data_IF_335382748691
#
_entry.id   IF_335382748691
#
_cell.length_a   1.000
_cell.length_b   1.000
_cell.length_c   1.000
_cell.angle_alpha   90.00
_cell.angle_beta   90.00
_cell.angle_gamma   90.00
#
_symmetry.space_group_name_H-M   'P 1'
#
loop_
_entity.id
_entity.type
_entity.pdbx_description
1 polymer ?
#
# COMPACT_ATOMS: atom_id res chain seq x y z
N UNK A 1 26.01 -90.60 136.11
CA UNK A 1 24.47 -90.30 135.51
C UNK A 1 24.30 -89.71 133.97
N UNK A 2 24.34 -91.28 132.90
CA UNK A 2 23.86 -91.08 131.80
C UNK A 2 23.47 -89.96 130.99
N UNK A 3 24.23 -88.60 131.14
CA UNK A 3 23.83 -87.47 129.93
C UNK A 3 24.61 -87.53 128.86
N UNK A 4 26.51 -87.89 129.62
CA UNK A 4 27.70 -87.22 128.70
C UNK A 4 27.87 -88.65 128.12
N UNK A 5 27.24 -89.06 127.79
CA UNK A 5 27.45 -90.66 126.81
C UNK A 5 26.90 -90.75 126.05
N UNK A 6 25.72 -90.11 125.62
CA UNK A 6 24.77 -89.84 124.81
C UNK A 6 25.51 -88.83 123.57
N UNK A 7 26.02 -87.43 124.35
CA UNK A 7 26.61 -86.29 123.54
C UNK A 7 27.97 -86.84 122.34
N UNK A 8 28.59 -87.69 123.08
CA UNK A 8 29.68 -88.58 122.22
C UNK A 8 29.56 -89.29 121.13
N UNK A 9 28.68 -90.33 121.22
CA UNK A 9 28.01 -90.96 120.20
C UNK A 9 27.09 -90.31 118.85
N UNK A 10 26.47 -89.17 119.83
CA UNK A 10 25.72 -88.39 118.84
C UNK A 10 26.22 -87.86 117.97
N UNK A 11 27.44 -87.06 117.92
CA UNK A 11 28.75 -86.33 117.84
C UNK A 11 29.43 -87.61 116.74
N UNK A 12 29.85 -88.66 117.13
CA UNK A 12 30.20 -89.12 116.41
C UNK A 12 29.55 -89.86 115.36
N UNK A 13 28.15 -90.13 115.18
CA UNK A 13 27.61 -90.24 114.13
C UNK A 13 27.24 -89.37 113.20
N UNK A 14 27.15 -87.81 113.44
CA UNK A 14 27.12 -87.17 113.05
C UNK A 14 28.66 -86.65 112.20
N UNK A 15 29.41 -86.79 112.68
CA UNK A 15 31.02 -86.91 111.66
C UNK A 15 30.91 -87.93 110.87
N UNK A 16 30.25 -89.20 111.37
CA UNK A 16 30.06 -90.56 109.82
C UNK A 16 29.65 -90.06 108.81
N UNK A 17 28.27 -89.75 109.55
CA UNK A 17 27.46 -89.13 108.39
C UNK A 17 27.87 -88.21 107.37
N UNK A 18 28.33 -87.13 108.03
CA UNK A 18 28.62 -85.46 107.22
C UNK A 18 29.99 -86.80 106.57
N UNK A 19 31.00 -87.63 106.97
CA UNK A 19 32.09 -88.02 105.89
C UNK A 19 31.56 -88.71 104.85
N UNK A 20 30.34 -89.52 105.21
CA UNK A 20 29.79 -90.34 104.15
C UNK A 20 28.93 -89.70 103.12
N UNK A 21 28.22 -88.40 103.60
CA UNK A 21 27.68 -87.62 102.89
C UNK A 21 28.95 -86.89 101.51
N UNK A 22 30.09 -86.43 102.10
CA UNK A 22 31.20 -85.96 100.78
C UNK A 22 31.73 -86.93 100.51
N UNK A 23 31.67 -88.53 100.29
CA UNK A 23 32.35 -89.72 99.82
C UNK A 23 31.39 -89.83 98.96
N UNK A 24 30.25 -90.08 99.11
CA UNK A 24 29.01 -90.62 98.24
C UNK A 24 28.52 -89.40 96.71
N UNK A 25 29.30 -88.19 96.78
CA UNK A 25 29.72 -87.39 95.86
C UNK A 25 31.04 -87.68 95.13
N UNK A 26 31.75 -88.98 94.88
CA UNK A 26 32.91 -89.67 94.08
C UNK A 26 31.52 -90.94 93.22
N UNK A 27 30.99 -90.27 92.61
CA UNK A 27 31.10 -90.99 91.42
C UNK A 27 31.35 -91.33 90.38
N UNK A 28 32.70 -91.77 90.82
CA UNK A 28 33.32 -92.20 90.04
C UNK A 28 32.78 -93.74 88.90
N UNK A 29 31.80 -92.71 87.97
CA UNK A 29 31.83 -93.95 86.97
C UNK A 29 32.07 -93.47 85.77
N UNK A 30 32.99 -94.28 85.13
CA UNK A 30 33.66 -93.72 84.00
C UNK A 30 32.86 -93.51 82.62
N UNK A 31 32.26 -92.36 82.64
CA UNK A 31 31.43 -91.72 81.46
C UNK A 31 32.59 -91.13 81.14
N UNK A 32 33.14 -91.54 79.45
CA UNK A 32 34.06 -91.54 78.43
C UNK A 32 33.31 -89.98 77.89
N UNK A 33 33.84 -88.94 78.97
CA UNK A 33 33.65 -87.52 78.94
C UNK A 33 34.15 -86.97 77.63
N UNK A 34 34.98 -87.78 76.69
CA UNK A 34 35.99 -87.56 75.29
C UNK A 34 34.95 -87.42 74.78
N UNK A 35 33.53 -88.26 74.42
CA UNK A 35 32.69 -88.24 73.82
C UNK A 35 31.51 -86.74 73.59
N UNK A 36 31.91 -85.98 74.86
CA UNK A 36 30.92 -84.63 75.22
C UNK A 36 32.24 -83.84 74.96
N UNK A 37 33.16 -83.65 74.92
CA UNK A 37 34.49 -82.86 74.71
C UNK A 37 34.58 -82.72 72.73
N UNK A 38 34.30 -84.07 72.26
CA UNK A 38 34.33 -83.79 70.97
C UNK A 38 33.02 -83.11 70.15
N UNK A 39 31.79 -83.02 70.79
CA UNK A 39 30.95 -82.42 70.27
C UNK A 39 30.81 -81.09 70.68
N UNK A 40 31.89 -81.23 71.88
CA UNK A 40 31.80 -79.31 71.99
C UNK A 40 32.97 -78.53 70.77
N UNK A 41 33.49 -79.05 70.99
CA UNK A 41 34.48 -78.32 69.79
C UNK A 41 34.05 -78.82 68.40
N UNK A 42 33.06 -79.52 68.14
CA UNK A 42 32.40 -79.49 67.15
C UNK A 42 31.58 -78.64 66.85
N UNK A 43 30.65 -78.08 68.02
CA UNK A 43 29.88 -76.94 67.84
C UNK A 43 30.64 -75.41 68.07
N UNK A 44 31.66 -75.24 68.53
CA UNK A 44 32.67 -73.94 68.53
C UNK A 44 33.15 -73.91 67.28
N UNK A 45 33.71 -75.30 66.46
CA UNK A 45 33.95 -74.91 65.23
C UNK A 45 32.27 -74.44 64.17
N UNK A 46 31.45 -75.09 64.44
CA UNK A 46 29.79 -74.70 63.77
C UNK A 46 29.79 -73.14 64.16
N UNK A 47 29.87 -72.40 64.98
CA UNK A 47 30.11 -71.42 65.85
C UNK A 47 30.83 -70.37 65.22
N UNK A 48 32.38 -71.03 64.90
CA UNK A 48 33.23 -69.99 64.27
C UNK A 48 32.94 -69.95 62.84
N UNK A 49 32.22 -70.93 61.70
CA UNK A 49 32.13 -70.97 60.65
C UNK A 49 31.05 -69.93 60.28
N UNK A 50 29.72 -69.75 61.24
CA UNK A 50 28.72 -69.16 61.06
C UNK A 50 28.80 -67.79 61.25
N UNK A 51 29.96 -67.73 62.67
CA UNK A 51 30.71 -66.17 62.55
C UNK A 51 31.02 -65.50 61.67
N UNK A 52 32.38 -66.32 60.59
CA UNK A 52 32.51 -66.25 59.60
C UNK A 52 31.81 -65.82 58.31
N UNK A 53 30.55 -66.71 58.26
CA UNK A 53 29.71 -66.35 57.17
C UNK A 53 28.50 -65.38 57.60
N UNK A 54 28.65 -64.83 58.49
CA UNK A 54 28.17 -63.63 59.14
C UNK A 54 28.53 -62.50 58.86
N UNK A 55 30.12 -62.74 58.97
CA UNK A 55 30.91 -61.39 58.72
C UNK A 55 30.72 -60.92 57.39
N UNK A 56 31.01 -61.94 56.60
CA UNK A 56 30.86 -62.20 55.25
C UNK A 56 29.87 -61.22 54.45
N UNK A 57 28.75 -61.69 54.96
CA UNK A 57 27.33 -61.50 54.66
C UNK A 57 27.35 -59.58 55.14
N UNK A 58 27.62 -59.47 56.36
CA UNK A 58 27.69 -58.15 56.80
C UNK A 58 28.01 -57.26 56.25
N UNK A 59 29.68 -57.55 55.30
CA UNK A 59 30.44 -56.88 54.82
C UNK A 59 29.53 -56.58 52.93
N UNK A 60 29.30 -57.70 52.89
CA UNK A 60 28.16 -58.11 51.63
C UNK A 60 27.10 -57.14 51.44
N UNK A 61 26.27 -56.86 52.23
CA UNK A 61 25.12 -56.19 53.08
C UNK A 61 25.38 -54.48 52.90
N UNK A 62 26.88 -54.22 53.55
CA UNK A 62 27.25 -52.74 53.54
C UNK A 62 27.42 -52.06 52.11
N UNK A 63 28.18 -53.42 51.19
CA UNK A 63 28.59 -53.18 49.85
C UNK A 63 27.44 -52.47 48.93
N UNK A 64 26.52 -53.43 48.79
CA UNK A 64 24.98 -53.15 48.39
C UNK A 64 24.41 -51.96 49.13
N UNK A 65 24.46 -51.59 49.92
CA UNK A 65 24.09 -50.73 50.47
C UNK A 65 24.34 -48.85 49.92
N UNK A 66 25.95 -48.82 49.91
CA UNK A 66 26.82 -48.00 49.56
C UNK A 66 26.81 -48.12 47.63
N UNK A 67 25.87 -49.31 46.68
CA UNK A 67 25.67 -49.29 45.60
C UNK A 67 24.34 -48.44 45.57
N UNK A 68 23.02 -48.74 46.40
CA UNK A 68 22.18 -48.45 45.99
C UNK A 68 22.10 -46.85 46.81
N UNK A 69 22.87 -45.92 47.25
CA UNK A 69 22.85 -44.76 47.94
C UNK A 69 23.29 -43.77 46.12
N UNK A 70 24.49 -45.04 45.94
CA UNK A 70 24.91 -44.35 44.57
C UNK A 70 23.83 -44.26 43.49
N UNK A 71 23.22 -45.41 43.27
CA UNK A 71 22.27 -45.55 42.31
C UNK A 71 21.00 -44.30 42.53
N UNK A 72 20.49 -44.29 43.68
CA UNK A 72 19.70 -43.72 44.22
C UNK A 72 20.16 -41.84 43.78
N UNK A 73 21.31 -41.68 43.71
CA UNK A 73 22.25 -40.45 43.20
C UNK A 73 21.79 -40.29 41.53
N UNK A 74 22.16 -40.46 41.53
CA UNK A 74 21.98 -40.56 40.28
C UNK A 74 20.91 -40.92 38.96
N UNK A 75 19.83 -41.22 40.12
CA UNK A 75 18.63 -41.42 39.45
C UNK A 75 17.93 -40.01 39.82
N UNK A 76 18.09 -39.79 40.88
CA UNK A 76 18.21 -37.98 41.08
C UNK A 76 18.44 -37.00 40.41
N UNK A 77 19.98 -37.04 39.78
CA UNK A 77 20.29 -36.15 38.78
C UNK A 77 19.48 -37.19 37.35
N UNK A 78 19.23 -37.67 36.77
CA UNK A 78 18.67 -38.03 35.93
C UNK A 78 17.04 -37.63 35.66
N UNK A 79 16.39 -37.23 37.15
CA UNK A 79 15.13 -36.56 37.12
C UNK A 79 15.11 -35.16 36.85
N UNK A 80 16.09 -35.06 37.44
CA UNK A 80 16.67 -32.93 37.21
C UNK A 80 17.00 -32.90 35.88
N UNK A 81 17.57 -33.73 35.01
CA UNK A 81 18.18 -33.28 33.64
C UNK A 81 16.49 -33.49 32.88
N UNK A 82 16.14 -34.45 33.30
CA UNK A 82 14.70 -34.47 32.76
C UNK A 82 13.83 -33.62 32.47
N UNK A 83 13.63 -33.27 33.58
CA UNK A 83 13.33 -31.52 34.15
C UNK A 83 13.03 -30.44 33.37
N UNK A 84 14.50 -30.82 33.36
CA UNK A 84 15.24 -29.53 32.46
C UNK A 84 15.38 -29.80 30.84
N UNK A 85 14.85 -30.79 30.56
CA UNK A 85 15.09 -31.28 29.14
C UNK A 85 13.01 -30.69 28.85
N UNK A 86 12.92 -30.73 29.76
CA UNK A 86 10.77 -30.44 29.13
C UNK A 86 10.75 -29.09 29.27
N UNK A 87 11.43 -28.32 30.29
CA UNK A 87 11.23 -26.90 30.22
C UNK A 87 11.84 -26.54 28.55
N UNK A 88 12.85 -27.23 27.91
CA UNK A 88 13.62 -26.86 27.18
C UNK A 88 12.15 -27.09 25.96
N UNK A 89 11.99 -28.17 25.67
CA UNK A 89 10.93 -28.42 24.63
C UNK A 89 9.74 -27.53 24.87
N UNK A 90 9.41 -27.21 25.96
CA UNK A 90 8.03 -26.16 26.22
C UNK A 90 8.51 -24.79 25.55
N UNK A 91 9.82 -24.13 25.86
CA UNK A 91 10.30 -23.44 24.94
C UNK A 91 9.95 -23.20 23.72
N UNK A 92 10.52 -24.16 23.06
CA UNK A 92 11.30 -24.61 21.72
C UNK A 92 9.82 -24.28 21.20
N UNK A 93 8.36 -25.08 21.26
CA UNK A 93 7.20 -25.17 20.66
C UNK A 93 6.83 -24.01 20.96
N UNK A 94 6.74 -22.97 21.85
CA UNK A 94 6.40 -21.14 22.03
C UNK A 94 7.02 -21.10 20.83
N UNK A 95 8.57 -21.30 20.82
CA UNK A 95 9.35 -20.24 19.74
C UNK A 95 8.74 -20.74 17.95
N UNK A 96 8.53 -21.96 18.13
CA UNK A 96 8.10 -22.60 16.71
C UNK A 96 6.96 -21.90 16.62
N UNK A 97 6.11 -21.66 17.56
CA UNK A 97 4.70 -21.06 17.61
C UNK A 97 4.36 -19.62 17.04
N UNK A 98 5.19 -19.02 17.80
CA UNK A 98 5.71 -17.39 17.18
C UNK A 98 6.36 -17.13 15.81
N UNK A 99 7.11 -17.96 15.20
CA UNK A 99 7.91 -18.18 14.00
C UNK A 99 6.92 -18.31 13.13
N UNK A 100 5.84 -19.40 13.34
CA UNK A 100 4.63 -19.84 12.17
C UNK A 100 3.88 -18.65 12.64
N UNK A 101 3.58 -17.54 12.89
CA UNK A 101 2.44 -16.64 13.42
C UNK A 101 3.76 -15.44 12.25
N UNK A 102 4.93 -15.12 12.90
CA UNK A 102 5.50 -14.08 11.74
C UNK A 102 5.61 -14.82 10.33
N UNK A 103 5.84 -15.78 9.87
CA UNK A 103 5.86 -16.82 8.68
C UNK A 103 4.79 -16.50 7.65
N UNK A 104 3.19 -16.23 8.90
CA UNK A 104 1.83 -15.66 8.11
C UNK A 104 1.78 -14.77 7.81
N UNK A 105 2.28 -13.87 8.79
CA UNK A 105 1.82 -12.35 8.73
C UNK A 105 2.94 -11.62 7.45
N UNK A 106 3.99 -12.14 7.07
CA UNK A 106 4.90 -12.01 6.10
C UNK A 106 4.54 -12.22 4.97
N UNK A 107 3.43 -13.73 4.72
CA UNK A 107 3.04 -13.84 3.69
C UNK A 107 1.87 -13.09 3.25
N UNK A 108 1.13 -12.82 4.12
CA UNK A 108 0.34 -11.90 3.83
C UNK A 108 0.59 -10.30 3.56
N UNK A 109 1.79 -9.78 3.47
CA UNK A 109 2.76 -8.40 3.19
C UNK A 109 2.69 -8.86 1.71
N UNK A 110 3.60 -10.24 1.56
CA UNK A 110 3.73 -10.60 0.07
C UNK A 110 2.86 -10.20 -0.78
N UNK A 111 1.68 -11.20 -0.69
CA UNK A 111 0.57 -10.91 -1.82
C UNK A 111 0.18 -9.71 -1.75
N UNK A 112 0.10 -8.63 -0.43
CA UNK A 112 -0.15 -7.25 -0.73
C UNK A 112 0.89 -6.49 -1.46
N UNK A 113 1.94 -6.79 -1.32
CA UNK A 113 2.83 -6.11 -2.34
C UNK A 113 2.59 -6.46 -3.97
N UNK A 114 2.71 -7.91 -4.22
CA UNK A 114 2.37 -8.38 -5.52
C UNK A 114 0.50 -7.49 -6.03
N UNK A 115 -0.32 -7.88 -5.21
CA UNK A 115 -1.29 -6.80 -5.90
C UNK A 115 -1.16 -5.34 -6.49
N UNK A 116 -0.76 -4.62 -5.41
CA UNK A 116 -0.14 -3.33 -5.60
C UNK A 116 0.87 -3.60 -6.87
N UNK A 117 1.91 -4.34 -7.08
CA UNK A 117 3.00 -4.49 -8.04
C UNK A 117 1.66 -4.33 -9.52
N UNK A 118 0.91 -5.46 -9.37
CA UNK A 118 -0.19 -5.37 -10.19
C UNK A 118 -1.06 -4.16 -10.63
N UNK A 119 -1.11 -3.36 -10.08
CA UNK A 119 -1.77 -2.15 -9.87
C UNK A 119 -1.02 -1.40 -10.40
N UNK A 120 0.03 -1.15 -10.09
CA UNK A 120 1.46 0.05 -10.99
C UNK A 120 1.62 -0.56 -12.53
N UNK A 121 2.12 -1.20 -12.54
CA UNK A 121 2.05 -2.16 -13.87
C UNK A 121 0.75 -1.79 -15.06
N UNK A 122 -0.37 -2.02 -14.47
CA UNK A 122 -1.74 -1.61 -14.97
C UNK A 122 -1.73 0.02 -15.29
N UNK A 123 -1.09 0.70 -14.12
CA UNK A 123 -0.79 2.27 -14.48
C UNK A 123 -0.42 2.88 -15.24
N UNK A 124 1.24 2.06 -15.49
CA UNK A 124 1.68 2.56 -16.73
C UNK A 124 1.63 2.08 -18.13
N UNK A 125 0.80 0.65 -18.48
CA UNK A 125 0.25 0.54 -19.35
C UNK A 125 -0.75 1.43 -19.73
N UNK A 126 -1.72 2.17 -18.81
CA UNK A 126 -2.51 3.59 -19.85
C UNK A 126 -1.94 4.15 -19.64
N UNK A 127 -0.74 4.56 -18.89
CA UNK A 127 -0.33 6.28 -19.27
C UNK A 127 0.82 6.00 -20.43
N UNK A 128 1.12 5.13 -21.10
CA UNK A 128 1.86 4.67 -22.47
C UNK A 128 1.09 4.81 -23.08
N UNK A 129 -0.53 4.09 -23.45
CA UNK A 129 -1.53 4.46 -24.03
C UNK A 129 -1.94 6.11 -24.53
N UNK A 130 -1.81 6.55 -23.05
CA UNK A 130 -2.42 8.31 -23.27
C UNK A 130 -1.24 9.28 -23.96
N UNK A 131 0.18 8.35 -23.66
CA UNK A 131 0.85 9.20 -24.47
C UNK A 131 0.76 9.04 -26.40
N UNK A 132 0.84 8.03 -26.38
CA UNK A 132 0.90 7.55 -27.65
C UNK A 132 -0.25 8.47 -28.53
N UNK A 133 -1.87 8.45 -27.86
CA UNK A 133 -2.65 9.35 -28.29
C UNK A 133 -2.03 10.97 -27.91
N UNK A 134 -1.81 11.17 -27.24
CA UNK A 134 -0.96 12.72 -27.35
C UNK A 134 -0.45 13.16 -27.97
N UNK A 135 0.68 11.99 -28.81
CA UNK A 135 1.57 12.53 -30.00
C UNK A 135 1.40 12.36 -31.10
N UNK A 136 -0.03 11.34 -31.27
CA UNK A 136 -0.97 11.61 -32.72
C UNK A 136 -1.88 12.85 -32.36
N UNK A 137 -2.45 13.26 -31.52
CA UNK A 137 -3.37 14.65 -31.62
C UNK A 137 -2.25 15.29 -31.82
N UNK A 138 -1.08 15.62 -31.49
CA UNK A 138 -0.04 16.76 -31.64
C UNK A 138 0.36 16.87 -33.62
N UNK A 139 0.52 15.22 -33.81
CA UNK A 139 0.72 15.32 -35.12
C UNK A 139 -0.03 15.83 -35.94
N UNK A 140 -1.40 15.81 -35.34
CA UNK A 140 -2.62 16.18 -36.39
C UNK A 140 -2.93 17.53 -35.81
N UNK A 141 -2.79 18.99 -34.56
CA UNK A 141 -2.83 19.79 -35.04
C UNK A 141 -1.29 20.13 -35.55
N UNK A 142 -0.41 19.97 -35.38
CA UNK A 142 0.90 20.41 -36.13
C UNK A 142 0.21 20.33 -37.65
N UNK A 143 -0.32 19.21 -38.28
CA UNK A 143 -0.53 19.26 -39.93
C UNK A 143 -2.19 19.98 -40.06
N UNK A 144 -3.13 20.35 -39.30
CA UNK A 144 -4.06 21.14 -39.24
C UNK A 144 -3.50 22.79 -39.34
N UNK A 145 -2.45 23.15 -38.34
CA UNK A 145 -1.55 24.48 -38.42
C UNK A 145 -1.18 25.04 -39.75
N UNK A 146 -0.29 23.59 -40.19
CA UNK A 146 0.47 23.91 -42.10
C UNK A 146 -0.80 24.12 -43.08
N UNK A 147 -1.84 23.13 -42.74
CA UNK A 147 -2.87 23.41 -43.66
C UNK A 147 -3.30 25.14 -43.29
N UNK A 148 -3.60 25.40 -42.16
CA UNK A 148 -4.06 27.05 -41.78
C UNK A 148 -3.38 27.85 -42.82
N UNK A 149 -1.78 27.67 -42.34
CA UNK A 149 -0.90 28.65 -42.89
C UNK A 149 -0.76 28.72 -44.04
N UNK A 150 -0.68 27.81 -44.40
CA UNK A 150 -0.84 27.57 -46.04
C UNK A 150 -2.39 28.04 -46.71
N UNK A 151 -3.50 28.17 -45.89
CA UNK A 151 -4.70 28.51 -46.43
C UNK A 151 -4.64 30.24 -46.52
N UNK A 152 -3.94 30.38 -45.75
CA UNK A 152 -4.07 32.06 -44.68
C UNK A 152 -2.77 32.82 -46.34
N UNK A 153 -1.71 31.80 -46.46
CA UNK A 153 -0.54 32.73 -47.15
C UNK A 153 -1.31 32.45 -48.64
N UNK A 154 -2.01 31.60 -49.07
CA UNK A 154 -2.93 31.43 -50.50
C UNK A 154 -4.19 32.27 -50.55
N UNK A 155 -4.63 33.09 -49.52
CA UNK A 155 -5.09 34.30 -49.76
C UNK A 155 -4.22 35.64 -49.76
N UNK A 156 -4.48 35.52 -51.35
CA UNK A 156 -3.21 36.31 -51.85
C UNK A 156 -3.74 37.46 -52.28
N UNK A 157 -4.85 38.00 -52.55
CA UNK A 157 -5.49 38.81 -53.57
C UNK A 157 -6.71 39.14 -52.32
N UNK A 158 -6.08 39.88 -52.29
CA UNK A 158 -7.60 41.74 -51.66
C UNK A 158 -7.33 42.01 -52.60
N UNK A 159 -8.29 42.30 -53.57
CA UNK A 159 -7.90 43.54 -54.91
C UNK A 159 -8.82 44.52 -53.86
N UNK A 160 -7.98 45.92 -54.05
CA UNK A 160 -8.48 47.04 -53.43
C UNK A 160 -8.95 48.11 -54.38
N UNK A 161 -10.26 48.00 -55.27
CA UNK A 161 -10.63 48.90 -56.28
C UNK A 161 -11.44 50.00 -55.74
N UNK A 162 -10.78 51.03 -56.12
CA UNK A 162 -11.28 52.41 -55.41
C UNK A 162 -12.02 53.51 -56.80
N UNK A 163 -13.51 53.65 -56.33
CA UNK A 163 -13.85 53.80 -57.52
C UNK A 163 -14.49 55.83 -57.08
N UNK A 164 -13.84 56.84 -57.58
CA UNK A 164 -14.34 58.13 -57.29
C UNK A 164 -15.48 58.53 -58.36
N UNK A 165 -16.15 59.56 -58.09
CA UNK A 165 -16.74 60.33 -58.99
C UNK A 165 -16.46 60.66 -59.95
N UNK A 166 -15.28 61.29 -60.41
CA UNK A 166 -14.43 61.73 -61.68
C UNK A 166 -14.60 60.38 -62.56
N UNK A 167 -14.36 58.91 -61.85
CA UNK A 167 -13.98 57.88 -62.71
C UNK A 167 -15.42 57.23 -62.81
N UNK A 168 -16.20 57.46 -62.41
CA UNK A 168 -17.52 56.77 -62.98
C UNK A 168 -17.99 56.53 -64.50
N UNK A 169 -17.46 57.83 -65.09
CA UNK A 169 -17.79 57.97 -66.34
C UNK A 169 -16.87 57.15 -67.59
N UNK A 170 -15.52 56.93 -67.03
CA UNK A 170 -14.84 56.07 -67.66
C UNK A 170 -14.34 54.41 -67.01
N UNK A 171 -15.45 53.32 -67.88
CA UNK A 171 -15.23 52.34 -67.42
C UNK A 171 -15.97 51.60 -66.18
N UNK A 172 -16.68 52.43 -65.12
CA UNK A 172 -16.83 52.04 -64.12
C UNK A 172 -18.10 50.99 -63.64
N UNK A 173 -17.43 49.79 -63.17
CA UNK A 173 -18.98 48.60 -62.81
C UNK A 173 -20.26 48.97 -62.08
N UNK A 174 -19.88 50.65 -61.60
CA UNK A 174 -21.13 50.91 -60.82
C UNK A 174 -21.77 52.27 -61.97
N UNK A 175 -22.81 52.09 -61.89
CA UNK A 175 -24.05 52.89 -62.95
C UNK A 175 -23.97 53.85 -62.30
N UNK A 176 -24.70 53.66 -60.90
CA UNK A 176 -25.34 54.50 -59.77
C UNK A 176 -25.11 54.29 -58.29
N UNK A 177 -25.12 55.48 -57.54
CA UNK A 177 -24.64 55.30 -56.20
C UNK A 177 -25.86 56.41 -55.84
N UNK A 178 -26.78 55.58 -54.64
CA UNK A 178 -28.23 56.78 -54.09
C UNK A 178 -27.78 56.43 -52.56
N UNK A 179 -28.11 57.84 -52.10
CA UNK A 179 -27.68 57.61 -51.07
C UNK A 179 -28.79 58.67 -50.58
N UNK A 180 -29.33 57.54 -48.52
CA UNK A 180 -30.56 58.02 -48.56
C UNK A 180 -29.83 58.61 -46.74
N UNK A 181 -30.76 59.90 -46.16
CA UNK A 181 -30.21 60.19 -45.05
C UNK A 181 -31.80 60.02 -44.62
N UNK A 182 -31.75 59.27 -43.45
CA UNK A 182 -32.94 59.14 -42.54
C UNK A 182 -32.64 59.63 -41.00
N UNK A 183 -33.65 59.74 -40.01
CA UNK A 183 -33.71 59.71 -38.58
C UNK A 183 -33.89 58.65 -37.96
N UNK A 184 -32.92 58.11 -37.03
CA UNK A 184 -33.42 57.30 -35.76
C UNK A 184 -33.09 57.74 -34.37
N UNK A 185 -33.87 58.04 -33.61
CA UNK A 185 -33.79 58.40 -32.03
C UNK A 185 -32.70 59.63 -32.12
N UNK A 186 -32.72 60.73 -32.72
CA UNK A 186 -32.27 61.51 -33.27
C UNK A 186 -30.96 61.68 -33.38
N UNK A 187 -30.61 60.32 -33.88
CA UNK A 187 -29.24 60.23 -35.13
C UNK A 187 -29.69 59.70 -35.92
N UNK A 188 -28.81 60.66 -36.79
CA UNK A 188 -28.71 60.37 -38.46
C UNK A 188 -27.75 59.29 -38.84
N UNK A 189 -28.96 58.49 -39.75
CA UNK A 189 -28.54 57.28 -40.57
C UNK A 189 -28.43 57.36 -42.07
N UNK A 190 -26.95 57.24 -42.47
CA UNK A 190 -27.06 57.10 -43.81
C UNK A 190 -27.08 55.92 -44.51
N UNK A 191 -27.67 55.57 -45.36
CA UNK A 191 -28.36 54.64 -46.62
C UNK A 191 -27.39 54.81 -47.42
N UNK A 192 -26.17 54.12 -47.90
CA UNK A 192 -25.56 53.82 -49.37
C UNK A 192 -26.72 52.69 -50.29
N UNK A 193 -26.91 52.59 -51.48
CA UNK A 193 -27.13 51.69 -52.41
C UNK A 193 -26.41 51.72 -53.79
N UNK A 194 -25.43 51.22 -53.46
CA UNK A 194 -24.67 51.03 -55.10
C UNK A 194 -25.17 50.13 -56.13
N UNK A 195 -25.72 50.81 -57.23
CA UNK A 195 -26.39 49.94 -58.48
C UNK A 195 -25.06 49.52 -59.52
N UNK A 196 -25.24 48.65 -60.16
CA UNK A 196 -23.95 47.82 -61.14
C UNK A 196 -24.70 48.25 -62.78
N UNK A 197 -23.79 48.40 -63.53
CA UNK A 197 -24.13 48.48 -64.77
C UNK A 197 -24.32 47.24 -65.29
N UNK A 198 -23.84 45.92 -64.91
CA UNK A 198 -24.28 44.38 -65.40
C UNK A 198 -24.30 43.91 -63.85
N UNK A 199 -24.72 42.94 -64.26
CA UNK A 199 -24.54 41.80 -62.29
C UNK A 199 -23.26 41.58 -62.37
N UNK A 200 -23.28 42.11 -60.86
CA UNK A 200 -22.01 42.75 -60.40
C UNK A 200 -20.94 41.80 -60.12
N UNK A 201 -19.55 42.13 -60.60
CA UNK A 201 -18.38 41.52 -60.28
C UNK A 201 -18.77 40.71 -58.63
N UNK A 202 -17.58 39.70 -58.65
CA UNK A 202 -17.36 39.18 -57.28
C UNK A 202 -17.44 39.99 -55.90
N UNK A 203 -17.26 41.39 -55.82
CA UNK A 203 -17.31 41.88 -54.41
C UNK A 203 -18.50 41.34 -53.50
N UNK A 204 -17.71 40.78 -52.44
CA UNK A 204 -17.86 40.33 -51.50
C UNK A 204 -18.35 41.43 -50.33
N UNK A 205 -17.77 42.27 -50.24
CA UNK A 205 -17.23 43.85 -49.43
C UNK A 205 -17.52 45.11 -50.10
N UNK A 206 -17.93 46.03 -50.14
CA UNK A 206 -18.32 47.42 -50.47
C UNK A 206 -18.05 48.17 -49.56
N UNK A 207 -17.28 49.36 -49.47
CA UNK A 207 -17.58 50.38 -48.22
C UNK A 207 -17.72 52.00 -49.29
N UNK A 208 -19.15 52.28 -48.91
CA UNK A 208 -19.61 53.33 -49.38
C UNK A 208 -18.46 54.57 -48.54
N UNK A 209 -18.04 55.50 -48.64
CA UNK A 209 -17.40 56.63 -47.97
C UNK A 209 -18.21 57.52 -48.31
N UNK A 210 -19.50 58.33 -47.53
CA UNK A 210 -19.92 59.89 -47.62
C UNK A 210 -19.38 60.63 -47.02
N UNK A 211 -20.20 62.02 -47.15
CA UNK A 211 -20.03 62.98 -46.64
C UNK A 211 -21.45 63.47 -46.01
N UNK A 212 -21.52 63.74 -44.89
CA UNK A 212 -22.84 64.14 -44.57
C UNK A 212 -22.73 65.65 -43.78
N UNK A 213 -23.61 66.39 -43.91
CA UNK A 213 -23.65 68.15 -43.10
C UNK A 213 -25.51 68.08 -42.50
N UNK A 214 -25.01 68.35 -41.81
CA UNK A 214 -26.28 68.17 -40.44
C UNK A 214 -26.13 69.55 -39.51
N UNK A 215 -26.56 70.52 -40.02
CA UNK A 215 -26.69 72.31 -39.72
C UNK A 215 -25.20 72.21 -39.67
N UNK A 216 -24.66 72.16 -40.52
CA UNK A 216 -23.55 73.06 -41.03
C UNK A 216 -22.16 72.33 -40.63
N UNK A 217 -22.88 71.36 -39.76
CA UNK A 217 -21.42 70.25 -39.58
C UNK A 217 -21.04 69.33 -40.04
N UNK A 218 -20.10 69.69 -41.26
CA UNK A 218 -19.52 68.05 -42.02
C UNK A 218 -19.06 66.88 -41.17
N UNK A 219 -19.12 65.58 -41.87
CA UNK A 219 -18.54 64.76 -41.25
C UNK A 219 -18.46 63.53 -42.28
N UNK A 220 -17.65 62.64 -42.51
CA UNK A 220 -17.31 61.53 -43.40
C UNK A 220 -17.46 60.33 -42.43
N UNK A 221 -18.57 59.74 -43.18
CA UNK A 221 -19.02 58.48 -42.31
C UNK A 221 -18.89 57.02 -43.66
N UNK A 222 -18.35 56.37 -43.17
CA UNK A 222 -18.03 54.59 -43.99
C UNK A 222 -19.20 54.08 -43.87
N UNK A 223 -19.78 53.49 -44.75
CA UNK A 223 -20.75 52.35 -44.57
C UNK A 223 -20.25 50.95 -45.69
N UNK A 224 -20.28 50.23 -44.43
CA UNK A 224 -20.15 48.67 -44.71
C UNK A 224 -21.11 47.90 -45.41
N UNK A 225 -21.12 47.12 -46.88
CA UNK A 225 -22.25 46.95 -47.66
C UNK A 225 -21.55 45.69 -47.77
N UNK A 226 -22.00 44.50 -47.43
CA UNK A 226 -21.87 43.22 -47.68
C UNK A 226 -23.29 43.14 -47.78
N UNK A 227 -22.80 41.54 -49.09
CA UNK A 227 -23.69 40.67 -49.19
C UNK A 227 -23.22 38.77 -49.32
N UNK A 228 -24.86 38.61 -48.94
CA UNK A 228 -24.58 37.21 -48.23
C UNK A 228 -24.33 36.43 -49.36
N UNK A 229 -23.26 35.54 -49.36
CA UNK A 229 -23.21 34.22 -50.22
C UNK A 229 -22.92 34.38 -51.70
N UNK A 230 -22.24 35.48 -52.03
CA UNK A 230 -22.03 35.68 -53.63
C UNK A 230 -23.29 36.11 -54.19
N UNK A 231 -24.55 36.51 -53.40
CA UNK A 231 -25.46 36.45 -54.24
C UNK A 231 -25.70 37.44 -55.45
N UNK A 232 -25.49 36.61 -56.47
CA UNK A 232 -25.57 37.90 -58.24
C UNK A 232 -27.24 38.25 -58.50
N UNK A 233 -28.20 37.58 -57.92
CA UNK A 233 -29.72 37.90 -58.52
C UNK A 233 -29.87 39.19 -58.46
N UNK A 234 -29.54 40.72 -57.74
CA UNK A 234 -29.80 41.75 -57.62
C UNK A 234 -28.48 42.09 -58.02
N UNK A 235 -28.76 43.39 -59.01
CA UNK A 235 -28.01 44.59 -59.88
C UNK A 235 -27.42 45.61 -58.80
N UNK A 236 -27.38 45.40 -57.36
CA UNK A 236 -26.95 46.09 -56.62
C UNK A 236 -27.06 45.77 -55.20
N UNK A 237 -26.04 46.71 -53.94
CA UNK A 237 -25.92 46.35 -52.70
C UNK A 237 -25.95 47.60 -52.13
N UNK A 238 -26.91 47.34 -50.73
CA UNK A 238 -27.44 48.45 -50.02
C UNK A 238 -26.75 47.62 -48.48
N UNK A 239 -26.24 49.26 -47.96
CA UNK A 239 -25.95 49.03 -46.44
C UNK A 239 -26.12 50.34 -46.10
N UNK A 240 -26.12 50.45 -44.60
CA UNK A 240 -26.69 51.62 -43.86
C UNK A 240 -25.88 51.72 -42.43
N UNK A 241 -25.93 53.01 -42.25
CA UNK A 241 -25.21 52.62 -40.93
C UNK A 241 -25.56 53.87 -40.19
N UNK A 242 -25.58 53.73 -38.38
CA UNK A 242 -26.15 54.75 -37.91
C UNK A 242 -25.26 55.36 -37.57
N UNK A 243 -25.08 56.92 -37.04
CA UNK A 243 -24.01 57.66 -36.98
C UNK A 243 -23.97 58.44 -35.64
N UNK A 244 -22.90 58.86 -34.98
CA UNK A 244 -22.97 59.72 -34.00
C UNK A 244 -23.31 60.96 -34.24
N UNK A 245 -23.49 61.51 -35.34
CA UNK A 245 -24.71 62.78 -35.97
C UNK A 245 -26.03 63.08 -35.19
N UNK A 246 -25.57 63.92 -34.46
CA UNK A 246 -27.33 64.44 -33.75
C UNK A 246 -27.92 65.41 -35.48
N UNK A 247 -29.62 64.73 -35.42
CA UNK A 247 -30.13 65.19 -36.35
C UNK A 247 -31.63 65.71 -36.02
N UNK A 248 -31.83 67.07 -35.08
CA UNK A 248 -32.59 67.28 -34.76
C UNK A 248 -33.86 67.78 -36.07
N UNK A 249 -35.28 67.56 -35.50
CA UNK A 249 -36.46 67.46 -36.53
C UNK A 249 -36.42 68.78 -37.42
N UNK A 250 -35.84 69.83 -37.09
CA UNK A 250 -35.60 70.88 -38.25
C UNK A 250 -34.29 71.20 -38.74
N UNK A 251 -33.54 69.84 -39.11
CA UNK A 251 -32.08 69.97 -39.37
C UNK A 251 -32.17 69.99 -40.78
N UNK A 252 -31.41 71.16 -41.30
CA UNK A 252 -30.88 71.16 -42.66
C UNK A 252 -29.64 70.07 -42.86
N UNK A 253 -30.11 69.05 -44.08
CA UNK A 253 -29.24 68.23 -44.58
C UNK A 253 -28.48 68.22 -46.04
N UNK A 254 -27.41 67.87 -45.96
CA UNK A 254 -26.88 67.28 -47.59
C UNK A 254 -26.07 66.53 -47.04
N UNK A 255 -26.18 65.71 -48.11
CA UNK A 255 -25.77 63.52 -48.37
C UNK A 255 -24.37 64.19 -49.47
N UNK A 256 -23.60 63.64 -49.67
CA UNK A 256 -22.32 63.32 -50.92
C UNK A 256 -21.97 61.91 -50.22
N UNK A 257 -21.36 61.48 -51.67
CA UNK A 257 -20.68 59.93 -51.29
C UNK A 257 -18.78 60.53 -51.97
N UNK A 258 -17.97 59.88 -51.94
CA UNK A 258 -16.50 60.32 -52.06
C UNK A 258 -16.15 59.74 -52.86
N UNK A 259 -15.69 58.10 -52.65
CA UNK A 259 -15.73 56.98 -53.19
C UNK A 259 -16.32 55.55 -52.81
N UNK A 260 -16.21 55.01 -53.42
CA UNK A 260 -16.34 53.46 -52.98
C UNK A 260 -15.49 52.33 -53.24
N UNK A 261 -15.26 51.86 -52.07
CA UNK A 261 -13.85 50.95 -52.30
C UNK A 261 -14.44 49.35 -52.18
N UNK A 262 -14.12 49.28 -53.28
CA UNK A 262 -14.38 47.57 -53.45
C UNK A 262 -13.23 46.55 -53.13
N UNK A 263 -13.65 45.68 -52.33
CA UNK A 263 -13.17 44.25 -52.04
C UNK A 263 -13.05 43.10 -52.77
N UNK A 264 -12.67 42.55 -53.31
CA UNK A 264 -12.51 40.87 -54.07
C UNK A 264 -11.76 40.02 -52.96
N UNK A 265 -12.07 39.17 -52.75
CA UNK A 265 -11.32 38.03 -52.42
C UNK A 265 -11.36 36.88 -53.30
N UNK A 266 -10.04 36.15 -53.54
CA UNK A 266 -9.76 35.76 -54.75
C UNK A 266 -8.97 33.95 -54.01
#
# INVERSE_FOLDING_TARGET
>A
MKKKLFSCILLAVFACVALFSFAACDNGSGYDDSALVDRIEALEDQIKDQQDTINEQAETIKNQATAITALQTSITELQTAKTNLEEQIASLEDDNTANKTEITTLKTKVEALEAANANFQQQIDALDTSSDTFAENLTKLTSNYNSLTASVQNATHIERVVVTKEKLNEQSVVKNVLLTLTKTDNLAVIGCNIEYIDYPPLFQLATCVTQITVNQQTSTVKISLTRADLDTSTKSITGSQVTDILMPDESTTNKDWKEIIFYTFY
#
